data_IF_484349304681
#
_entry.id   IF_484349304681
#
_cell.length_a   1.000
_cell.length_b   1.000
_cell.length_c   1.000
_cell.angle_alpha   90.00
_cell.angle_beta   90.00
_cell.angle_gamma   90.00
#
_symmetry.space_group_name_H-M   'P 1'
#
loop_
_entity.id
_entity.type
_entity.pdbx_description
1 polymer ?
#
# COMPACT_ATOMS: atom_id res chain seq x y z
N UNK A 1 13.69 19.64 -21.76
CA UNK A 1 15.15 18.39 -21.17
C UNK A 1 14.48 18.21 -19.87
N UNK A 2 14.96 19.62 -19.28
CA UNK A 2 14.67 19.12 -17.68
C UNK A 2 12.84 18.78 -17.49
N UNK A 3 12.07 19.65 -18.28
CA UNK A 3 10.84 18.86 -18.25
C UNK A 3 10.68 17.43 -18.63
N UNK A 4 11.38 16.57 -19.33
CA UNK A 4 10.92 15.36 -19.29
C UNK A 4 11.75 14.62 -18.28
N UNK A 5 12.66 15.28 -17.96
CA UNK A 5 13.31 14.55 -16.48
C UNK A 5 12.43 14.63 -15.38
N UNK A 6 11.79 15.20 -15.18
CA UNK A 6 10.57 15.80 -14.30
C UNK A 6 9.43 14.67 -14.27
N UNK A 7 9.24 14.64 -15.34
CA UNK A 7 8.16 13.72 -15.85
C UNK A 7 8.38 12.13 -15.66
N UNK A 8 9.57 12.22 -16.31
CA UNK A 8 9.91 10.53 -16.43
C UNK A 8 10.21 10.22 -14.66
N UNK A 9 10.61 11.03 -13.69
CA UNK A 9 11.05 11.24 -12.23
C UNK A 9 9.52 10.86 -11.75
N UNK A 10 8.55 11.51 -12.13
CA UNK A 10 7.30 11.42 -11.08
C UNK A 10 7.13 10.11 -11.60
N UNK A 11 6.64 9.79 -13.22
CA UNK A 11 6.40 8.24 -13.81
C UNK A 11 7.14 6.99 -12.78
N UNK A 12 8.58 7.22 -12.56
CA UNK A 12 8.94 6.15 -11.55
C UNK A 12 8.54 6.16 -10.12
N UNK A 13 7.85 7.18 -9.39
CA UNK A 13 7.38 7.34 -8.53
C UNK A 13 6.46 7.02 -8.42
N UNK A 14 5.09 7.32 -9.37
CA UNK A 14 4.02 6.61 -9.07
C UNK A 14 3.92 5.46 -9.49
N UNK A 15 4.73 4.21 -9.84
CA UNK A 15 4.64 2.66 -10.06
C UNK A 15 4.90 2.37 -8.54
N UNK A 16 5.93 3.37 -7.87
CA UNK A 16 6.16 2.56 -6.32
C UNK A 16 5.47 2.79 -5.52
N UNK A 17 4.37 3.38 -5.55
CA UNK A 17 3.40 3.38 -4.87
C UNK A 17 2.19 2.40 -5.25
N UNK A 18 2.32 1.37 -4.46
CA UNK A 18 1.51 0.23 -4.68
C UNK A 18 -0.30 0.32 -3.85
N UNK A 19 -0.95 0.41 -4.12
CA UNK A 19 -2.19 0.30 -3.55
C UNK A 19 -3.14 -0.42 -4.63
N UNK A 20 -4.07 -1.22 -2.96
CA UNK A 20 -4.72 -2.51 -3.67
C UNK A 20 -5.80 -2.23 -2.71
N UNK A 21 -7.15 -2.59 -3.45
CA UNK A 21 -8.75 -2.40 -2.33
C UNK A 21 -8.54 -3.84 -1.53
N UNK A 22 -9.28 -3.15 -0.25
CA UNK A 22 -9.34 -4.21 0.68
C UNK A 22 -9.27 -6.10 0.46
N UNK A 23 -10.61 -6.47 -0.51
CA UNK A 23 -10.41 -7.83 -0.64
C UNK A 23 -9.19 -8.17 -1.44
N UNK A 24 -8.72 -7.69 -2.51
CA UNK A 24 -7.58 -8.41 -2.94
C UNK A 24 -6.28 -8.07 -1.68
N UNK A 25 -6.30 -7.40 -1.30
CA UNK A 25 -5.09 -7.43 0.10
C UNK A 25 -5.57 -8.63 1.05
N UNK A 26 -7.12 -8.93 1.49
CA UNK A 26 -7.29 -10.18 2.27
C UNK A 26 -6.62 -11.15 1.86
N UNK A 27 -6.58 -11.52 0.34
CA UNK A 27 -6.40 -12.31 -0.49
C UNK A 27 -5.12 -12.69 -0.41
N UNK A 28 -4.64 -11.70 -0.72
CA UNK A 28 -2.49 -11.16 -0.87
C UNK A 28 -1.63 -11.83 0.43
N UNK A 29 -2.88 -11.67 1.70
CA UNK A 29 -1.88 -11.46 3.33
C UNK A 29 -2.79 -13.11 3.48
N UNK A 30 -3.74 -13.31 2.88
CA UNK A 30 -4.54 -14.55 3.78
C UNK A 30 -5.41 -14.50 5.26
N UNK A 31 -5.89 -13.28 4.84
CA UNK A 31 -6.53 -12.78 6.05
C UNK A 31 -7.73 -11.98 6.12
N UNK A 32 -8.83 -12.24 7.04
CA UNK A 32 -9.84 -11.56 6.56
C UNK A 32 -9.82 -10.14 6.77
N UNK A 33 -11.17 -9.69 6.43
CA UNK A 33 -11.57 -8.34 6.20
C UNK A 33 -11.45 -7.39 7.68
N UNK A 34 -11.74 -7.82 8.30
CA UNK A 34 -11.31 -7.01 9.50
C UNK A 34 -10.31 -7.00 10.31
N UNK A 35 -9.49 -8.38 9.71
CA UNK A 35 -8.25 -8.40 10.07
C UNK A 35 -7.40 -7.25 8.98
N UNK A 36 -7.65 -7.14 7.77
CA UNK A 36 -6.22 -6.32 7.20
C UNK A 36 -6.89 -5.44 7.29
N UNK A 37 -7.92 -4.93 7.88
CA UNK A 37 -8.13 -3.16 8.09
C UNK A 37 -7.44 -3.06 9.30
N UNK A 38 -6.84 -3.84 10.08
CA UNK A 38 -6.57 -3.31 11.51
C UNK A 38 -4.99 -3.28 10.89
N UNK A 39 -4.50 -4.26 10.48
CA UNK A 39 -3.27 -4.17 10.13
C UNK A 39 -2.88 -2.97 8.94
N UNK A 40 -3.65 -2.46 8.16
CA UNK A 40 -3.59 -1.61 7.21
C UNK A 40 -3.66 -0.43 8.04
N UNK A 41 -4.68 -0.14 9.42
CA UNK A 41 -4.25 0.54 9.97
C UNK A 41 -3.27 1.20 11.00
N UNK A 42 -2.50 0.03 11.48
CA UNK A 42 -1.46 -0.07 12.19
C UNK A 42 -0.31 0.57 11.79
N UNK A 43 -0.44 -0.32 10.28
CA UNK A 43 1.10 -0.49 9.52
C UNK A 43 0.24 1.32 9.06
N UNK A 44 -0.78 2.35 9.08
CA UNK A 44 -0.58 3.32 8.68
C UNK A 44 -0.14 3.41 7.02
N UNK A 45 -1.30 2.26 6.56
CA UNK A 45 -0.90 2.19 5.20
C UNK A 45 -2.51 2.15 3.92
N UNK A 46 -2.97 3.30 5.04
CA UNK A 46 -4.93 2.89 4.57
C UNK A 46 -4.65 4.56 3.55
N UNK A 47 -4.81 4.67 2.77
CA UNK A 47 -4.91 5.47 1.56
C UNK A 47 -7.15 5.60 1.46
N UNK A 48 -7.01 6.99 1.17
CA UNK A 48 -8.76 7.02 0.86
C UNK A 48 -8.88 8.17 0.18
N UNK A 49 -9.13 7.82 -0.89
CA UNK A 49 -9.26 8.61 -1.94
C UNK A 49 -10.94 8.75 -2.35
N UNK A 50 -11.34 9.99 -2.11
CA UNK A 50 -12.73 9.76 -2.37
C UNK A 50 -13.61 8.81 -2.04
N UNK A 51 -14.30 8.09 -2.06
CA UNK A 51 -15.13 6.66 -1.43
C UNK A 51 -14.24 5.61 -1.35
N UNK A 52 -13.18 5.17 -1.98
CA UNK A 52 -12.56 4.23 -2.19
C UNK A 52 -11.43 4.01 -0.91
N UNK A 53 -11.68 2.80 -0.86
CA UNK A 53 -10.46 2.17 0.64
C UNK A 53 -9.43 1.42 0.01
N UNK A 54 -8.26 2.02 0.14
CA UNK A 54 -7.36 1.54 -0.43
C UNK A 54 -6.26 0.96 0.73
N UNK A 55 -5.24 -0.04 -0.12
CA UNK A 55 -4.41 -0.39 1.10
C UNK A 55 -2.70 -0.35 0.61
N UNK A 56 -1.79 0.57 0.91
CA UNK A 56 -0.70 0.43 0.38
C UNK A 56 0.16 -1.06 1.11
N UNK A 57 0.35 -1.38 0.08
CA UNK A 57 1.02 -2.80 0.05
C UNK A 57 2.33 -2.42 0.60
N UNK A 58 3.32 -1.87 -0.15
CA UNK A 58 4.46 -1.35 0.51
C UNK A 58 4.72 -0.87 1.92
N UNK A 59 3.45 -0.35 2.80
CA UNK A 59 3.79 -0.13 3.90
C UNK A 59 3.37 -1.27 5.04
N UNK A 60 2.28 -2.12 4.78
CA UNK A 60 1.72 -3.45 5.14
C UNK A 60 3.14 -4.40 5.12
N UNK A 61 3.96 -4.33 3.53
CA UNK A 61 4.93 -5.36 4.06
C UNK A 61 5.98 -5.04 5.10
N UNK A 62 6.51 -3.76 4.92
CA UNK A 62 7.03 -3.42 5.93
C UNK A 62 6.95 -3.83 7.12
N UNK A 63 5.42 -3.62 7.62
CA UNK A 63 4.85 -3.64 9.30
C UNK A 63 4.66 -5.36 9.19
N UNK A 64 4.70 -6.09 8.36
CA UNK A 64 4.97 -7.22 8.79
C UNK A 64 5.89 -7.98 8.61
N UNK A 65 7.14 -7.17 7.65
CA UNK A 65 8.42 -7.89 8.14
C UNK A 65 8.97 -7.33 9.31
N UNK A 66 8.64 -6.18 9.85
CA UNK A 66 8.94 -5.65 11.41
C UNK A 66 8.19 -6.55 12.47
N UNK A 67 7.15 -7.26 12.28
CA UNK A 67 7.07 -8.19 12.74
C UNK A 67 7.09 -9.59 13.42
N UNK A 68 7.65 -10.13 11.76
CA UNK A 68 8.26 -11.39 11.67
C UNK A 68 9.79 -11.50 11.90
N UNK A 69 10.41 -10.61 11.68
CA UNK A 69 11.72 -10.49 11.66
C UNK A 69 12.39 -10.28 12.88
N UNK A 70 11.94 -10.22 13.39
CA UNK A 70 13.14 -10.06 13.97
C UNK A 70 13.62 -10.17 13.66
#
# INVERSE_FOLDING_TARGET
MEVLRVKEMMKREAPQVKTIKIEPACMRYGVGRNTMRKIAEDAGAVVRIGKSYLINVSKVDKYMDALSGE
#
